data_IF_147150246814
#
_entry.id   IF_147150246814
#
_cell.length_a   1.000
_cell.length_b   1.000
_cell.length_c   1.000
_cell.angle_alpha   90.00
_cell.angle_beta   90.00
_cell.angle_gamma   90.00
#
_symmetry.space_group_name_H-M   'P 1'
#
loop_
_entity.id
_entity.type
_entity.pdbx_description
1 polymer ?
#
# COMPACT_ATOMS: atom_id res chain seq x y z
N UNK A 1 -28.66 11.92 -15.95
CA UNK A 1 -29.31 10.00 -16.23
C UNK A 1 -28.01 9.01 -15.61
N UNK A 2 -28.01 8.58 -14.84
CA UNK A 2 -26.76 7.85 -14.44
C UNK A 2 -26.81 6.50 -14.95
N UNK A 3 -26.21 6.27 -15.89
CA UNK A 3 -26.27 4.64 -17.00
C UNK A 3 -25.41 3.82 -15.75
N UNK A 4 -26.47 2.96 -16.38
CA UNK A 4 -26.48 1.69 -15.49
C UNK A 4 -24.58 0.99 -16.00
N UNK A 5 -23.77 0.85 -14.90
CA UNK A 5 -22.17 0.54 -15.11
C UNK A 5 -22.62 -0.90 -14.98
N UNK A 6 -22.12 -1.73 -16.17
CA UNK A 6 -21.89 -2.93 -16.04
C UNK A 6 -20.35 -3.80 -15.35
N UNK A 7 -20.18 -4.08 -14.86
CA UNK A 7 -18.51 -4.44 -13.83
C UNK A 7 -18.01 -5.28 -15.13
N UNK A 8 -19.03 -6.14 -15.87
CA UNK A 8 -18.07 -7.17 -16.38
C UNK A 8 -17.82 -6.69 -17.41
N UNK A 9 -18.06 -5.61 -18.31
CA UNK A 9 -17.53 -4.88 -19.61
C UNK A 9 -16.85 -3.67 -19.56
N UNK A 10 -17.07 -3.35 -18.35
CA UNK A 10 -16.36 -1.43 -18.28
C UNK A 10 -14.77 -2.16 -18.09
N UNK A 11 -14.07 -1.20 -18.92
CA UNK A 11 -12.65 -0.83 -19.31
C UNK A 11 -12.17 0.07 -17.87
N UNK A 12 -11.11 -0.54 -17.13
CA UNK A 12 -10.62 0.14 -15.94
C UNK A 12 -10.33 1.53 -15.89
N UNK A 13 -9.62 1.88 -17.38
CA UNK A 13 -8.90 3.37 -17.65
C UNK A 13 -10.44 3.99 -17.46
N UNK A 14 -11.47 3.89 -18.38
CA UNK A 14 -12.54 4.31 -17.89
C UNK A 14 -13.16 4.58 -16.53
N UNK A 15 -12.47 3.92 -15.43
CA UNK A 15 -13.23 4.29 -14.10
C UNK A 15 -11.89 5.57 -13.97
N UNK A 16 -13.36 6.29 -12.85
CA UNK A 16 -12.44 7.35 -12.16
C UNK A 16 -11.27 6.73 -11.32
N UNK A 17 -10.21 6.82 -11.05
CA UNK A 17 -8.93 6.50 -10.15
C UNK A 17 -9.39 6.70 -8.87
N UNK A 18 -10.03 7.24 -8.08
CA UNK A 18 -10.81 7.00 -7.38
C UNK A 18 -12.19 6.96 -7.61
N UNK A 19 -12.87 5.85 -7.12
CA UNK A 19 -14.37 5.35 -7.69
C UNK A 19 -14.38 5.76 -6.19
N UNK A 20 -15.46 6.27 -5.01
CA UNK A 20 -16.04 5.96 -4.04
C UNK A 20 -17.70 6.37 -4.69
N UNK A 21 -18.43 4.97 -4.99
CA UNK A 21 -19.79 4.88 -4.76
C UNK A 21 -20.29 4.84 -3.69
N UNK A 22 -20.61 5.74 -2.67
CA UNK A 22 -21.57 5.86 -2.32
C UNK A 22 -22.94 6.15 -2.62
N UNK A 23 -23.28 5.33 -3.42
CA UNK A 23 -24.25 5.13 -3.82
C UNK A 23 -25.69 4.70 -3.59
N UNK A 24 -25.42 3.97 -2.06
CA UNK A 24 -26.28 3.60 -1.06
C UNK A 24 -26.25 4.05 0.32
N UNK A 25 -26.90 4.01 1.58
CA UNK A 25 -26.53 3.67 3.17
C UNK A 25 -25.77 2.73 3.11
N UNK A 26 -24.71 2.58 3.55
CA UNK A 26 -24.28 1.97 4.26
C UNK A 26 -23.97 1.78 5.43
N UNK A 27 -24.24 0.49 6.30
CA UNK A 27 -24.07 0.17 7.61
C UNK A 27 -22.83 0.38 8.47
N UNK A 28 -23.03 0.92 9.70
CA UNK A 28 -21.79 1.18 10.71
C UNK A 28 -20.68 0.24 10.44
N UNK A 29 -20.97 -1.74 10.19
CA UNK A 29 -19.77 -2.39 9.34
C UNK A 29 -19.14 -1.69 8.11
N UNK A 30 -19.91 -2.16 7.38
CA UNK A 30 -20.01 -1.69 6.00
C UNK A 30 -19.40 -0.68 5.63
N UNK A 31 -19.40 0.74 6.40
CA UNK A 31 -18.62 1.70 6.56
C UNK A 31 -17.36 1.67 6.71
N UNK A 32 -17.06 0.70 8.01
CA UNK A 32 -15.71 0.63 8.76
C UNK A 32 -14.98 -0.28 7.26
N UNK A 33 -15.36 -1.29 7.19
CA UNK A 33 -14.53 -2.38 5.86
C UNK A 33 -14.40 -1.03 4.86
N UNK A 34 -15.08 -0.15 4.18
CA UNK A 34 -14.76 0.13 3.22
C UNK A 34 -13.31 1.29 3.73
N UNK A 35 -13.83 1.71 4.68
CA UNK A 35 -12.57 2.92 5.45
C UNK A 35 -11.12 2.10 5.33
N UNK A 36 -11.38 1.04 5.63
CA UNK A 36 -9.89 0.02 5.98
C UNK A 36 -9.67 -0.50 4.35
N UNK A 37 -10.24 -0.28 3.57
CA UNK A 37 -10.26 -1.17 2.17
C UNK A 37 -9.44 0.18 1.52
N UNK A 38 -10.29 1.49 1.86
CA UNK A 38 -9.23 2.74 1.32
C UNK A 38 -8.40 3.31 1.87
N UNK A 39 -7.88 3.02 3.43
CA UNK A 39 -6.62 2.56 4.09
C UNK A 39 -5.83 2.28 3.19
N UNK A 40 -5.99 0.60 2.98
CA UNK A 40 -5.14 -0.25 2.48
C UNK A 40 -4.79 0.07 0.92
N UNK A 41 -5.80 0.33 0.40
CA UNK A 41 -5.00 1.06 -1.29
C UNK A 41 -4.25 2.23 -1.32
N UNK A 42 -4.31 3.36 -0.35
CA UNK A 42 -3.96 4.29 0.67
C UNK A 42 -2.62 3.98 0.57
N UNK A 43 -2.36 3.37 1.57
CA UNK A 43 -0.89 2.54 2.25
C UNK A 43 0.04 1.98 0.99
N UNK A 44 -0.50 1.35 -0.17
CA UNK A 44 -0.25 0.49 -1.08
C UNK A 44 0.38 1.67 -1.66
N UNK A 45 -0.41 2.38 -2.31
CA UNK A 45 0.02 3.62 -3.18
C UNK A 45 0.78 4.73 -2.43
N UNK A 46 1.40 4.87 -1.04
CA UNK A 46 2.36 5.51 -0.43
C UNK A 46 4.10 5.32 -0.69
N UNK A 47 3.68 3.74 -0.89
CA UNK A 47 5.53 2.91 -0.96
C UNK A 47 5.20 2.86 -2.08
N UNK A 48 6.99 2.24 -2.26
CA UNK A 48 8.04 2.18 -3.51
C UNK A 48 6.99 1.05 -4.05
N UNK A 49 6.80 1.40 -5.46
CA UNK A 49 6.58 0.39 -6.54
C UNK A 49 7.08 -1.38 -6.26
N UNK A 50 8.41 -1.36 -6.38
CA UNK A 50 8.38 -2.81 -5.82
C UNK A 50 8.46 -3.03 -4.30
N UNK A 51 7.88 -2.33 -3.33
CA UNK A 51 7.25 -2.90 -2.03
C UNK A 51 5.92 -3.12 -1.66
N UNK A 52 5.04 -2.43 -2.90
CA UNK A 52 3.42 -2.88 -3.00
C UNK A 52 3.43 -4.10 -3.63
N UNK A 53 4.16 -4.21 -5.19
CA UNK A 53 4.14 -5.82 -6.10
C UNK A 53 4.44 -6.76 -5.14
N UNK A 54 5.20 -6.72 -4.35
CA UNK A 54 5.99 -7.82 -3.04
C UNK A 54 4.85 -8.06 -1.84
N UNK A 55 4.18 -7.29 -1.52
CA UNK A 55 3.58 -7.05 -0.73
C UNK A 55 1.97 -7.36 -1.00
N UNK A 56 1.33 -7.15 -2.44
CA UNK A 56 0.64 -7.93 -3.03
C UNK A 56 0.75 -9.81 -3.59
N UNK A 57 1.75 -9.67 -4.01
CA UNK A 57 2.50 -11.24 -4.54
C UNK A 57 2.66 -11.96 -3.06
N UNK A 58 3.03 -11.43 -1.86
CA UNK A 58 2.98 -12.79 -0.54
C UNK A 58 1.27 -12.52 0.10
N UNK A 59 0.64 -11.87 -0.15
CA UNK A 59 -0.77 -11.63 0.47
C UNK A 59 -0.31 -11.05 1.67
N UNK A 60 1.14 -9.75 1.69
CA UNK A 60 1.23 -9.00 3.18
C UNK A 60 0.67 -7.58 3.04
N UNK A 61 -0.96 -7.31 2.92
CA UNK A 61 -1.33 -6.31 2.37
C UNK A 61 -2.22 -5.82 3.57
N UNK A 62 -2.30 -6.42 4.58
CA UNK A 62 -3.27 -6.61 5.62
C UNK A 62 -2.94 -5.17 6.89
N UNK A 63 -3.70 -4.50 7.06
CA UNK A 63 -3.57 -3.00 7.88
C UNK A 63 -4.16 -3.28 9.04
N UNK A 64 -2.99 -2.28 10.13
CA UNK A 64 -4.04 -1.90 11.26
C UNK A 64 -4.08 -0.42 11.85
N UNK A 65 -4.77 -0.47 12.74
CA UNK A 65 -4.73 0.86 13.12
C UNK A 65 -3.49 1.51 14.09
N UNK A 66 -2.63 2.89 13.46
CA UNK A 66 -1.76 3.21 14.97
C UNK A 66 -2.63 4.30 15.19
N UNK A 67 -2.35 4.23 16.85
CA UNK A 67 -3.09 5.39 17.82
C UNK A 67 -2.24 6.38 17.91
N UNK A 68 -0.63 5.76 17.71
CA UNK A 68 0.89 6.33 18.33
C UNK A 68 1.52 6.97 17.00
N UNK A 69 2.17 8.23 17.27
CA UNK A 69 2.78 8.51 16.75
C UNK A 69 4.04 7.07 16.28
N UNK A 70 4.64 7.50 15.02
CA UNK A 70 5.57 6.57 14.63
C UNK A 70 6.79 6.95 15.31
N UNK A 71 7.88 5.96 15.92
CA UNK A 71 9.12 6.08 16.42
C UNK A 71 10.25 7.17 16.55
N UNK A 72 10.09 7.42 14.99
CA UNK A 72 10.79 8.38 14.57
C UNK A 72 10.07 9.75 14.24
N UNK A 73 8.95 9.98 14.96
CA UNK A 73 8.14 11.43 15.14
C UNK A 73 8.69 12.22 15.91
N UNK A 74 9.04 13.54 15.21
CA UNK A 74 9.58 14.56 16.44
C UNK A 74 8.60 15.81 16.08
N UNK A 75 8.13 16.15 17.67
CA UNK A 75 6.90 16.73 18.03
C UNK A 75 7.50 18.39 17.71
N UNK A 76 8.83 18.79 17.42
CA UNK A 76 9.67 19.78 17.86
C UNK A 76 9.46 20.43 15.85
N UNK A 77 9.73 19.36 15.55
CA UNK A 77 9.58 19.19 13.90
C UNK A 77 8.14 19.55 13.26
N UNK A 78 7.65 18.97 13.89
CA UNK A 78 6.10 18.19 13.30
C UNK A 78 4.95 18.79 13.52
N UNK A 79 5.24 19.53 15.19
CA UNK A 79 3.81 19.81 15.61
C UNK A 79 3.66 19.11 16.44
N UNK A 80 2.74 19.08 17.58
CA UNK A 80 1.71 17.75 18.32
C UNK A 80 0.74 17.11 17.60
N UNK A 81 1.30 16.09 18.00
CA UNK A 81 0.29 14.91 17.60
C UNK A 81 -1.12 15.02 17.67
N UNK A 82 -1.93 14.87 17.14
CA UNK A 82 -3.74 15.06 17.64
C UNK A 82 -3.74 13.48 17.47
N UNK A 83 -3.95 13.13 18.73
CA UNK A 83 -4.65 11.56 19.17
C UNK A 83 -6.16 11.24 18.56
N UNK A 84 -7.14 12.50 18.36
CA UNK A 84 -8.30 12.25 17.50
C UNK A 84 -8.10 11.91 16.17
N UNK A 85 -7.03 11.80 15.55
CA UNK A 85 -6.50 11.38 14.18
C UNK A 85 -6.67 9.48 14.24
N UNK A 86 -7.13 9.15 13.44
CA UNK A 86 -7.65 7.83 12.72
C UNK A 86 -6.57 7.30 11.76
N UNK A 87 -5.19 7.08 11.86
CA UNK A 87 -4.20 6.21 11.39
C UNK A 87 -3.92 4.91 10.68
N UNK A 88 -3.85 4.67 9.72
CA UNK A 88 -3.04 3.12 9.65
C UNK A 88 -1.53 2.99 9.27
N UNK A 89 -1.08 1.68 9.56
CA UNK A 89 -0.09 1.24 9.00
C UNK A 89 -0.05 0.13 8.49
N UNK A 90 0.77 -0.97 7.70
CA UNK A 90 1.08 -2.07 7.56
C UNK A 90 1.04 -2.86 8.64
N UNK A 91 0.30 -4.01 8.90
CA UNK A 91 0.37 -5.07 9.63
C UNK A 91 2.05 -5.88 9.95
N UNK A 92 2.46 -5.77 9.23
CA UNK A 92 4.02 -6.65 8.67
C UNK A 92 4.80 -5.56 8.10
N UNK A 93 5.97 -5.11 8.93
CA UNK A 93 7.02 -4.43 8.82
C UNK A 93 7.62 -4.93 7.45
N UNK A 94 7.87 -4.03 6.27
CA UNK A 94 9.49 -4.47 5.88
C UNK A 94 9.91 -3.51 5.43
N UNK A 95 11.23 -3.70 5.17
CA UNK A 95 12.08 -3.23 5.45
C UNK A 95 13.15 -2.86 4.49
N UNK A 96 13.37 -1.30 3.86
CA UNK A 96 14.66 -1.94 2.72
C UNK A 96 15.83 -1.96 3.14
N UNK A 97 16.51 -3.13 2.62
CA UNK A 97 17.73 -3.47 3.35
C UNK A 97 18.85 -2.67 2.44
N UNK A 98 18.80 -3.14 1.46
CA UNK A 98 20.07 -2.77 0.13
C UNK A 98 19.38 -2.45 -1.27
N UNK A 99 20.06 -1.30 -1.62
CA UNK A 99 19.69 -0.65 -3.18
C UNK A 99 20.57 -0.45 -3.89
N UNK A 100 21.04 -1.35 -5.09
CA UNK A 100 22.13 -1.00 -6.47
C UNK A 100 21.56 -0.06 -7.23
N UNK A 101 22.17 0.54 -7.98
CA UNK A 101 21.24 1.14 -8.73
C UNK A 101 22.42 1.44 -9.81
N UNK A 102 22.34 0.71 -11.15
CA UNK A 102 23.06 1.30 -12.21
C UNK A 102 22.48 1.70 -13.47
N UNK A 103 22.95 1.87 -14.26
CA UNK A 103 22.49 3.00 -15.50
C UNK A 103 21.33 1.99 -16.21
N UNK A 104 20.85 0.87 -16.23
CA UNK A 104 20.15 -0.36 -16.78
C UNK A 104 19.98 -1.20 -16.05
N UNK A 105 19.88 -1.25 -14.28
CA UNK A 105 19.37 -2.07 -13.81
C UNK A 105 19.07 -1.43 -12.31
N UNK A 106 18.27 -1.68 -11.63
CA UNK A 106 17.90 -1.82 -9.98
C UNK A 106 17.55 -2.71 -9.50
N UNK A 107 19.03 -3.33 -8.63
CA UNK A 107 18.46 -4.32 -7.21
C UNK A 107 17.89 -3.55 -6.02
N UNK A 108 17.09 -3.83 -5.69
CA UNK A 108 16.26 -3.87 -4.25
C UNK A 108 16.58 -4.55 -3.38
N UNK A 109 16.96 -5.19 -2.10
CA UNK A 109 16.63 -6.27 -1.06
C UNK A 109 16.04 -5.31 -0.23
N UNK A 110 14.64 -6.40 0.32
CA UNK A 110 13.59 -6.08 1.26
C UNK A 110 14.25 -7.15 2.33
N UNK A 111 14.13 -7.07 3.49
CA UNK A 111 14.21 -7.19 5.14
C UNK A 111 12.42 -7.72 5.02
N UNK A 112 12.38 -8.80 5.30
CA UNK A 112 10.50 -9.05 5.47
C UNK A 112 10.41 -9.75 6.37
N UNK A 113 11.52 -10.04 7.48
CA UNK A 113 11.30 -10.85 9.00
C UNK A 113 11.08 -11.90 8.59
N UNK A 114 10.00 -12.54 9.18
CA UNK A 114 9.56 -13.99 9.28
C UNK A 114 9.72 -14.13 7.97
N UNK A 115 9.42 -13.70 6.65
CA UNK A 115 8.74 -14.30 5.03
C UNK A 115 10.59 -14.16 4.39
N UNK A 116 11.23 -13.74 5.39
CA UNK A 116 13.06 -13.62 4.40
C UNK A 116 13.15 -12.15 3.92
N UNK A 117 14.44 -12.99 3.28
CA UNK A 117 14.70 -11.49 2.05
C UNK A 117 14.40 -11.49 1.18
N UNK A 118 13.64 -10.66 0.33
CA UNK A 118 13.52 -10.62 -1.24
C UNK A 118 14.39 -9.87 -1.99
N UNK A 119 14.67 -10.08 -2.89
CA UNK A 119 15.20 -9.25 -4.11
C UNK A 119 14.48 -9.15 -5.43
N UNK A 120 14.66 -7.95 -5.35
CA UNK A 120 14.10 -7.45 -6.83
C UNK A 120 15.21 -6.73 -7.35
N UNK A 121 15.17 -7.74 -8.72
CA UNK A 121 16.35 -7.20 -9.55
C UNK A 121 15.32 -6.28 -11.14
N UNK A 122 14.95 -5.36 -11.52
CA UNK A 122 14.66 -4.71 -12.28
C UNK A 122 15.52 -4.30 -13.36
N UNK A 123 15.64 -4.41 -14.71
CA UNK A 123 16.40 -4.41 -15.76
C UNK A 123 15.05 -4.04 -16.97
N UNK A 124 15.60 -3.52 -18.26
CA UNK A 124 15.30 -3.27 -19.41
C UNK A 124 13.96 -4.25 -19.96
N UNK A 125 14.31 -5.20 -19.96
CA UNK A 125 13.64 -7.03 -20.52
C UNK A 125 13.11 -7.54 -19.83
N UNK A 126 13.03 -7.16 -17.93
CA UNK A 126 13.00 -8.13 -17.76
C UNK A 126 12.52 -7.40 -15.91
N UNK A 127 11.75 -8.01 -14.92
CA UNK A 127 11.87 -8.03 -13.56
C UNK A 127 11.97 -9.42 -13.16
N UNK A 128 12.98 -9.56 -11.84
CA UNK A 128 12.88 -10.95 -11.41
C UNK A 128 12.35 -10.65 -10.24
N UNK A 129 11.83 -11.55 -9.12
CA UNK A 129 11.67 -11.41 -7.75
C UNK A 129 11.91 -12.96 -7.15
N UNK A 130 13.21 -12.66 -6.42
CA UNK A 130 14.15 -13.82 -5.53
C UNK A 130 13.76 -13.75 -4.37
N UNK A 131 13.53 -14.95 -3.67
CA UNK A 131 13.82 -15.49 -2.20
C UNK A 131 15.22 -15.37 -1.84
N UNK A 132 15.80 -14.62 -1.20
CA UNK A 132 17.19 -14.72 -0.98
C UNK A 132 17.58 -15.50 0.77
#
# INVERSE_FOLDING_TARGET
>A
MPGVVDPETMYIDDLPGIWSPVQWELSEEEKREEIEQQAQASLLWSVSAPEAILRLLLDECEIERALDPPDSYDPELQGEWDESLVTFKFRRSIRLDAVERERESLCVIYDFGDVGYWEFEITPEKVILSRI
#
